data_IF_172732804441
#
_entry.id   IF_172732804441
#
_cell.length_a   1.000
_cell.length_b   1.000
_cell.length_c   1.000
_cell.angle_alpha   90.00
_cell.angle_beta   90.00
_cell.angle_gamma   90.00
#
_symmetry.space_group_name_H-M   'P 1'
#
loop_
_entity.id
_entity.type
_entity.pdbx_description
1 polymer ?
#
# COMPACT_ATOMS: atom_id res chain seq x y z
N UNK A 1 -47.33 1.52 -25.36
CA UNK A 1 -46.78 1.66 -23.86
C UNK A 1 -45.40 1.03 -23.63
N UNK A 2 -45.01 0.48 -24.56
CA UNK A 2 -43.43 -0.51 -24.65
C UNK A 2 -42.48 0.65 -24.59
N UNK A 3 -42.07 1.69 -25.15
CA UNK A 3 -41.13 2.64 -25.16
C UNK A 3 -40.83 3.81 -24.11
N UNK A 4 -41.62 4.13 -23.57
CA UNK A 4 -41.63 4.94 -22.20
C UNK A 4 -40.19 4.15 -21.31
N UNK A 5 -40.46 2.56 -21.19
CA UNK A 5 -39.99 1.98 -19.99
C UNK A 5 -38.60 1.30 -20.52
N UNK A 6 -38.14 1.41 -22.15
CA UNK A 6 -36.98 1.47 -22.04
C UNK A 6 -35.87 2.63 -21.81
N UNK A 7 -36.43 3.63 -22.02
CA UNK A 7 -35.79 4.75 -22.03
C UNK A 7 -35.39 5.18 -20.47
N UNK A 8 -36.10 4.60 -19.71
CA UNK A 8 -35.75 5.30 -18.37
C UNK A 8 -35.06 3.75 -17.78
N UNK A 9 -34.81 2.54 -18.40
CA UNK A 9 -33.64 1.75 -18.06
C UNK A 9 -32.50 2.16 -18.63
N UNK A 10 -32.54 2.46 -20.23
CA UNK A 10 -31.21 3.47 -20.45
C UNK A 10 -30.50 4.44 -19.79
N UNK A 11 -31.20 5.66 -19.62
CA UNK A 11 -31.55 6.36 -17.83
C UNK A 11 -30.68 5.90 -17.29
N UNK A 12 -31.27 4.71 -16.52
CA UNK A 12 -31.30 3.88 -15.28
C UNK A 12 -28.99 3.58 -15.58
N UNK A 13 -29.16 2.83 -16.70
CA UNK A 13 -27.73 2.18 -16.83
C UNK A 13 -26.83 3.54 -17.29
N UNK A 14 -27.13 4.60 -17.94
CA UNK A 14 -26.39 5.70 -18.04
C UNK A 14 -25.85 6.35 -16.36
N UNK A 15 -26.62 6.42 -15.16
CA UNK A 15 -26.69 6.72 -13.98
C UNK A 15 -25.77 6.10 -13.11
N UNK A 16 -25.48 5.06 -13.33
CA UNK A 16 -24.84 4.20 -12.79
C UNK A 16 -22.62 3.92 -13.26
N UNK A 17 -22.21 4.53 -13.75
CA UNK A 17 -21.01 4.76 -14.35
C UNK A 17 -19.99 5.80 -12.95
N UNK A 18 -20.10 4.94 -12.12
CA UNK A 18 -18.98 4.83 -11.11
C UNK A 18 -17.58 5.41 -11.51
N UNK A 19 -17.13 6.64 -12.06
CA UNK A 19 -16.10 7.09 -12.50
C UNK A 19 -14.91 6.80 -11.33
N UNK A 20 -14.14 5.53 -11.31
CA UNK A 20 -13.30 5.13 -10.55
C UNK A 20 -11.89 5.65 -11.18
N UNK A 21 -10.78 6.32 -9.81
CA UNK A 21 -9.79 6.13 -10.49
C UNK A 21 -9.00 5.28 -9.94
N UNK A 22 -7.33 5.24 -10.24
CA UNK A 22 -6.29 4.65 -9.49
C UNK A 22 -5.28 5.54 -9.19
N UNK A 23 -5.28 5.48 -7.43
CA UNK A 23 -3.82 6.12 -6.41
C UNK A 23 -2.97 4.86 -6.89
N UNK A 24 -1.87 5.64 -7.77
CA UNK A 24 -0.85 4.84 -7.42
C UNK A 24 0.21 5.34 -6.45
N UNK A 25 1.55 4.29 -5.82
CA UNK A 25 2.35 4.39 -5.06
C UNK A 25 3.64 4.27 -5.35
N UNK A 26 4.69 4.76 -5.65
CA UNK A 26 6.33 4.46 -5.25
C UNK A 26 6.98 4.84 -4.57
N UNK A 27 7.54 3.68 -3.79
CA UNK A 27 8.50 3.69 -2.93
C UNK A 27 9.63 3.08 -2.92
N UNK A 28 10.75 3.88 -2.44
CA UNK A 28 12.24 3.51 -2.68
C UNK A 28 12.59 3.95 -1.11
N UNK A 29 13.38 2.87 -0.54
CA UNK A 29 14.04 3.10 0.73
C UNK A 29 15.10 1.57 0.94
N UNK A 30 15.59 1.82 2.24
CA UNK A 30 16.65 0.59 2.73
C UNK A 30 15.89 -0.28 4.03
N UNK A 31 16.19 -1.56 4.00
CA UNK A 31 15.65 -2.18 5.07
C UNK A 31 16.82 -2.34 5.84
N UNK A 32 16.57 -2.68 7.10
CA UNK A 32 17.37 -2.97 8.04
C UNK A 32 16.83 -4.21 8.84
N UNK A 33 17.32 -5.12 9.50
CA UNK A 33 17.36 -6.33 9.84
C UNK A 33 17.86 -6.76 11.00
N UNK A 34 17.15 -5.83 12.68
CA UNK A 34 18.14 -5.75 13.58
C UNK A 34 18.07 -6.82 14.37
N UNK A 35 17.43 -8.34 14.03
CA UNK A 35 17.24 -9.42 14.38
C UNK A 35 16.44 -10.25 13.47
N UNK A 36 17.80 -11.38 13.33
CA UNK A 36 17.56 -12.36 12.47
C UNK A 36 17.60 -14.05 13.25
N UNK A 37 17.08 -14.73 13.26
CA UNK A 37 16.71 -15.93 13.99
C UNK A 37 16.85 -17.29 13.10
N UNK A 38 17.47 -18.52 13.10
CA UNK A 38 17.06 -19.78 12.03
C UNK A 38 16.94 -20.68 13.06
N UNK A 39 15.35 -21.14 13.50
CA UNK A 39 15.22 -22.27 14.23
C UNK A 39 15.23 -23.82 13.43
N UNK A 40 15.53 -24.44 13.98
CA UNK A 40 15.44 -25.96 13.26
C UNK A 40 15.23 -26.07 11.50
N UNK A 41 15.33 -26.69 10.64
CA UNK A 41 16.17 -27.36 9.16
C UNK A 41 15.68 -26.03 8.17
N UNK A 42 14.42 -25.88 8.25
CA UNK A 42 13.73 -24.60 7.41
C UNK A 42 12.81 -23.60 8.11
N UNK A 43 12.90 -23.42 9.60
CA UNK A 43 12.06 -21.88 10.02
C UNK A 43 13.40 -20.63 10.01
N UNK A 44 12.44 -19.92 10.23
CA UNK A 44 13.07 -18.70 10.47
C UNK A 44 12.26 -17.35 11.11
N UNK A 45 13.01 -16.43 12.28
CA UNK A 45 12.43 -15.60 12.51
C UNK A 45 13.04 -14.27 12.32
N UNK A 46 12.43 -13.02 12.02
CA UNK A 46 13.44 -11.83 11.51
C UNK A 46 12.19 -10.80 12.22
N UNK A 47 13.00 -9.62 12.63
CA UNK A 47 12.31 -8.73 12.88
C UNK A 47 13.33 -7.38 11.63
N UNK A 48 11.88 -6.95 11.15
CA UNK A 48 12.27 -6.01 10.20
C UNK A 48 11.56 -4.57 10.26
N UNK A 49 12.50 -3.52 9.75
CA UNK A 49 12.44 -2.24 9.67
C UNK A 49 12.41 -1.71 8.34
N UNK A 50 12.09 -0.52 7.80
CA UNK A 50 12.41 -0.12 6.63
C UNK A 50 12.12 1.61 6.62
N UNK A 51 12.61 2.21 6.32
CA UNK A 51 12.48 3.66 5.93
C UNK A 51 12.70 4.31 4.67
N UNK A 52 11.54 4.77 3.91
CA UNK A 52 11.36 5.21 2.61
C UNK A 52 10.72 6.20 2.00
N UNK A 53 11.63 6.93 1.21
CA UNK A 53 10.69 8.02 0.60
C UNK A 53 9.20 7.46 -0.50
N UNK A 54 8.60 8.22 -0.38
CA UNK A 54 7.04 7.86 -1.37
C UNK A 54 6.65 9.19 -2.27
N UNK A 55 6.26 8.50 -3.55
CA UNK A 55 5.28 9.64 -4.13
C UNK A 55 3.99 9.11 -4.22
N UNK A 56 3.53 9.54 -5.70
CA UNK A 56 2.07 9.22 -5.94
C UNK A 56 1.63 9.82 -7.51
N UNK A 57 0.90 9.32 -8.03
CA UNK A 57 0.25 10.23 -9.17
C UNK A 57 -0.79 10.57 -8.45
N UNK A 58 -0.70 11.69 -7.39
CA UNK A 58 -1.31 12.90 -6.65
C UNK A 58 -0.08 13.26 -6.14
N UNK A 59 -1.01 14.62 -5.50
CA UNK A 59 0.26 15.95 -4.65
C UNK A 59 0.53 15.12 -3.33
N UNK A 60 -0.11 13.31 -3.32
CA UNK A 60 0.98 13.12 -1.65
C UNK A 60 1.71 12.60 -2.29
N UNK A 61 3.33 13.54 -1.26
CA UNK A 61 4.79 12.46 -1.36
C UNK A 61 4.96 12.75 -0.13
N UNK A 62 5.96 12.36 0.14
CA UNK A 62 6.56 12.33 1.70
C UNK A 62 7.60 11.26 2.37
N UNK A 63 7.37 10.45 3.48
CA UNK A 63 8.32 9.44 3.86
C UNK A 63 7.43 8.56 4.75
N UNK A 64 7.83 6.95 4.28
CA UNK A 64 7.40 6.05 5.27
C UNK A 64 8.50 5.38 5.91
N UNK A 65 7.88 4.86 6.81
CA UNK A 65 8.37 3.80 7.51
C UNK A 65 7.78 2.83 8.39
N UNK A 66 8.04 1.88 8.58
CA UNK A 66 7.60 0.15 8.64
C UNK A 66 8.61 -0.46 9.33
N UNK A 67 7.79 -0.90 10.42
CA UNK A 67 8.38 -2.10 10.98
C UNK A 67 7.04 -3.50 10.72
N UNK A 68 8.21 -4.75 10.88
CA UNK A 68 7.20 -6.07 10.78
C UNK A 68 8.05 -7.32 11.49
N UNK A 69 7.49 -7.68 12.11
CA UNK A 69 7.68 -9.43 12.66
C UNK A 69 7.55 -10.20 11.17
N UNK A 70 8.39 -10.67 10.57
CA UNK A 70 8.18 -11.83 9.87
C UNK A 70 8.76 -13.68 10.05
N UNK A 71 7.86 -14.35 9.75
CA UNK A 71 7.81 -15.58 10.21
C UNK A 71 8.18 -16.65 8.94
N UNK A 72 8.89 -17.34 9.12
CA UNK A 72 9.36 -18.22 7.96
C UNK A 72 9.23 -19.95 8.49
N UNK A 73 8.56 -20.75 8.05
CA UNK A 73 7.83 -21.75 8.55
C UNK A 73 7.86 -22.47 7.31
N UNK A 74 8.23 -23.81 7.21
CA UNK A 74 8.45 -24.72 5.92
C UNK A 74 8.35 -24.57 4.97
N UNK A 75 8.62 -23.13 4.43
CA UNK A 75 8.68 -22.84 3.82
C UNK A 75 7.59 -21.71 2.94
N UNK A 76 6.59 -21.69 4.10
CA UNK A 76 5.56 -20.69 3.95
C UNK A 76 5.72 -19.49 4.89
N UNK A 77 5.98 -18.15 4.42
CA UNK A 77 5.85 -16.97 5.00
C UNK A 77 4.83 -16.32 5.49
N UNK A 78 4.87 -15.87 6.92
CA UNK A 78 4.06 -15.04 7.54
C UNK A 78 4.54 -13.59 7.55
N UNK A 79 3.46 -12.49 7.75
CA UNK A 79 4.12 -11.04 7.88
C UNK A 79 3.02 -10.31 8.66
N UNK A 80 3.50 -9.87 10.14
CA UNK A 80 2.96 -8.21 10.30
C UNK A 80 3.75 -7.43 10.55
N UNK A 81 3.06 -6.55 9.44
CA UNK A 81 3.62 -5.01 8.96
C UNK A 81 2.95 -4.29 9.87
N UNK A 82 2.95 -2.80 10.69
CA UNK A 82 2.58 -1.75 10.59
C UNK A 82 3.74 -0.68 9.93
N UNK A 83 2.97 0.08 9.07
CA UNK A 83 3.69 1.60 8.80
C UNK A 83 2.85 2.88 9.05
N UNK A 84 3.85 3.63 8.53
CA UNK A 84 3.28 4.88 8.91
C UNK A 84 3.63 5.54 7.32
N UNK A 85 2.74 6.23 6.73
CA UNK A 85 3.03 7.02 6.06
C UNK A 85 2.89 9.14 6.34
N UNK A 86 3.82 9.84 6.07
CA UNK A 86 4.15 11.12 6.58
C UNK A 86 4.18 11.57 5.05
N UNK A 87 3.10 12.71 5.02
CA UNK A 87 3.28 13.53 3.82
C UNK A 87 3.86 14.64 3.85
N UNK A 88 4.37 15.32 2.98
CA UNK A 88 4.78 16.88 2.97
C UNK A 88 4.05 18.10 3.32
N UNK A 89 2.90 17.77 4.44
CA UNK A 89 1.94 18.72 5.31
C UNK A 89 2.42 17.77 7.00
N UNK A 90 2.96 16.57 6.71
CA UNK A 90 3.22 16.34 8.48
C UNK A 90 1.84 15.62 8.71
N UNK A 91 0.77 15.24 7.95
CA UNK A 91 -0.48 14.43 8.58
C UNK A 91 0.49 13.05 8.01
N UNK A 92 -0.68 11.92 8.71
CA UNK A 92 -0.32 10.38 9.20
C UNK A 92 -1.30 9.77 8.52
N UNK A 93 -0.65 8.76 7.82
CA UNK A 93 -1.38 7.65 7.29
C UNK A 93 -0.89 6.49 8.28
N UNK A 94 -1.95 5.29 8.67
CA UNK A 94 -1.21 4.16 9.10
C UNK A 94 -1.97 3.02 8.58
N UNK A 95 -1.07 2.12 8.40
CA UNK A 95 -1.07 0.91 7.49
C UNK A 95 -0.73 -0.50 8.34
N UNK A 96 -1.44 -1.53 8.04
CA UNK A 96 -0.84 -2.93 8.61
C UNK A 96 -1.15 -3.70 7.18
N UNK A 97 -0.31 -4.79 7.35
CA UNK A 97 -0.36 -6.00 6.48
C UNK A 97 -1.78 -6.48 6.86
N UNK A 98 -2.61 -6.98 5.37
CA UNK A 98 -3.35 -7.90 5.03
C UNK A 98 -2.63 -9.45 4.86
N UNK A 99 -3.05 -10.13 5.76
CA UNK A 99 -2.89 -11.46 5.74
C UNK A 99 -3.09 -12.05 4.06
N UNK A 100 -1.74 -12.03 3.26
CA UNK A 100 -1.44 -12.53 2.18
C UNK A 100 -2.37 -14.03 2.35
N UNK A 101 -3.55 -13.85 1.08
CA UNK A 101 -3.93 -15.12 0.24
C UNK A 101 -2.61 -16.23 0.39
N UNK A 102 -2.71 -17.20 0.71
CA UNK A 102 -1.54 -18.06 0.64
C UNK A 102 -0.71 -18.91 -0.73
N UNK A 103 -0.58 -17.50 -1.45
CA UNK A 103 0.28 -17.27 -2.48
C UNK A 103 1.83 -17.79 -2.21
N UNK A 104 2.37 -18.71 -2.59
CA UNK A 104 3.75 -19.28 -2.45
C UNK A 104 4.40 -18.04 -2.71
N UNK A 105 5.44 -17.16 -1.58
CA UNK A 105 6.64 -16.34 -2.01
C UNK A 105 7.37 -16.62 -2.50
N UNK A 106 7.74 -16.74 -4.11
CA UNK A 106 8.51 -17.36 -4.62
C UNK A 106 9.46 -16.34 -4.75
N UNK A 107 10.22 -16.12 -3.35
CA UNK A 107 11.88 -15.23 -3.52
C UNK A 107 12.48 -15.26 -2.55
N UNK A 108 13.44 -15.79 -3.11
CA UNK A 108 15.02 -15.95 -1.49
C UNK A 108 15.08 -14.59 -1.15
N UNK A 109 14.40 -13.79 0.42
CA UNK A 109 14.51 -12.58 0.69
C UNK A 109 16.07 -12.56 1.61
N UNK A 110 16.95 -13.35 1.70
CA UNK A 110 18.00 -13.17 2.26
C UNK A 110 19.08 -13.49 0.97
N UNK A 111 19.93 -12.82 0.69
CA UNK A 111 21.16 -12.84 0.18
C UNK A 111 20.85 -12.25 -1.61
N UNK A 112 22.04 -11.54 -1.86
CA UNK A 112 22.36 -11.57 -3.48
C UNK A 112 21.33 -11.52 -4.57
N UNK A 113 19.84 -11.80 -4.31
CA UNK A 113 19.18 -11.89 -5.00
C UNK A 113 18.04 -11.33 -5.81
N UNK A 114 18.11 -10.30 -6.83
CA UNK A 114 16.87 -9.51 -7.06
C UNK A 114 15.41 -10.75 -6.98
N UNK A 115 15.18 -10.04 -5.65
CA UNK A 115 13.79 -11.04 -5.69
C UNK A 115 12.31 -9.80 -5.59
N UNK A 116 11.55 -10.83 -6.28
CA UNK A 116 10.23 -10.08 -6.36
C UNK A 116 8.72 -10.74 -5.51
N UNK A 117 8.06 -9.62 -4.77
CA UNK A 117 6.93 -10.53 -3.40
C UNK A 117 5.66 -9.40 -3.75
N UNK A 118 4.78 -10.19 -4.14
CA UNK A 118 3.29 -8.89 -3.87
C UNK A 118 3.02 -8.86 -2.00
N UNK A 119 2.54 -7.67 -1.78
CA UNK A 119 2.22 -6.91 -0.29
C UNK A 119 1.20 -6.60 -0.69
N UNK A 120 0.04 -6.45 0.46
CA UNK A 120 -1.07 -5.77 0.44
C UNK A 120 -1.47 -5.15 2.16
N UNK A 121 -1.10 -3.97 2.19
CA UNK A 121 -1.89 -3.14 3.12
C UNK A 121 -3.08 -2.86 3.48
N UNK A 122 -3.90 -2.59 4.66
CA UNK A 122 -5.19 -1.70 5.04
C UNK A 122 -4.32 -0.34 5.45
N UNK A 123 -5.46 0.33 4.72
CA UNK A 123 -4.87 1.67 5.96
C UNK A 123 -5.99 1.76 6.90
N UNK A 124 -5.52 2.09 7.92
CA UNK A 124 -6.74 1.80 9.22
C UNK A 124 -7.08 2.88 10.22
N UNK A 125 -6.11 3.91 9.91
CA UNK A 125 -5.87 5.44 9.82
C UNK A 125 -5.42 6.62 9.79
N UNK A 126 -6.07 7.72 9.92
CA UNK A 126 -4.95 9.09 8.77
C UNK A 126 -5.44 10.08 9.23
N UNK A 127 -4.81 11.13 9.26
CA UNK A 127 -5.45 12.58 9.35
C UNK A 127 -4.99 13.25 7.91
N UNK A 128 -5.44 14.09 7.70
CA UNK A 128 -5.35 15.15 6.51
C UNK A 128 -6.23 14.94 5.60
N UNK A 129 -5.43 14.15 4.29
CA UNK A 129 -5.81 13.46 3.03
C UNK A 129 -6.09 11.96 3.13
N UNK A 130 -5.24 11.05 4.35
CA UNK A 130 -5.19 9.89 4.62
C UNK A 130 -6.35 9.34 5.24
N UNK A 131 -7.12 10.33 5.86
CA UNK A 131 -8.34 9.60 6.63
C UNK A 131 -9.33 9.31 5.36
N UNK A 132 -9.57 10.03 3.91
CA UNK A 132 -10.19 9.16 3.42
C UNK A 132 -9.52 7.83 2.52
N UNK A 133 -8.42 7.29 2.75
CA UNK A 133 -8.16 5.87 2.62
C UNK A 133 -8.63 4.84 3.32
N UNK A 134 -9.04 5.53 4.90
CA UNK A 134 -9.55 4.25 5.82
C UNK A 134 -10.03 3.08 5.30
N UNK A 135 -9.48 1.92 5.66
CA UNK A 135 -10.92 0.89 5.23
C UNK A 135 -9.89 0.35 3.56
N UNK A 136 -9.12 1.18 3.01
CA UNK A 136 -9.06 0.61 1.64
C UNK A 136 -7.54 -0.19 1.69
N UNK A 137 -7.56 -1.22 0.73
CA UNK A 137 -6.21 -1.87 0.31
C UNK A 137 -5.38 -1.39 -0.83
N UNK A 138 -4.18 -1.06 -0.86
CA UNK A 138 -3.10 -1.16 -1.64
C UNK A 138 -2.64 -2.18 -1.81
N UNK A 139 -1.96 -2.35 -2.91
CA UNK A 139 -1.37 -3.82 -3.43
C UNK A 139 -0.36 -3.61 -4.40
N UNK A 140 0.86 -4.12 -4.04
CA UNK A 140 2.11 -3.50 -5.07
C UNK A 140 2.96 -4.84 -4.97
N UNK A 141 3.98 -4.83 -5.70
CA UNK A 141 5.12 -5.45 -5.91
C UNK A 141 6.51 -4.74 -5.15
N UNK A 142 7.03 -5.82 -4.35
CA UNK A 142 8.23 -5.12 -3.77
C UNK A 142 9.49 -5.73 -4.89
N UNK A 143 10.31 -5.25 -4.88
CA UNK A 143 11.38 -5.23 -5.79
C UNK A 143 13.02 -5.16 -4.87
N UNK A 144 13.57 -6.38 -4.55
CA UNK A 144 14.71 -6.50 -3.54
C UNK A 144 15.81 -5.56 -4.58
N UNK A 145 16.54 -4.46 -4.56
CA UNK A 145 18.09 -3.92 -5.84
C UNK A 145 19.26 -4.62 -5.01
N UNK A 146 19.09 -5.29 -3.93
CA UNK A 146 20.51 -5.56 -3.29
C UNK A 146 20.58 -4.80 -2.33
N UNK A 147 22.12 -4.61 -1.81
CA UNK A 147 22.45 -3.62 -0.99
C UNK A 147 21.61 -3.12 0.00
N UNK A 148 20.46 -4.39 0.86
CA UNK A 148 18.91 -3.39 1.36
C UNK A 148 18.50 -2.38 0.83
N UNK A 149 18.67 -2.54 -0.33
CA UNK A 149 17.35 -1.01 -1.06
C UNK A 149 17.02 -1.97 -1.96
N UNK A 150 15.72 -1.13 -1.95
CA UNK A 150 14.45 -1.94 -2.29
C UNK A 150 13.28 -0.56 -3.48
N UNK A 151 12.55 -0.88 -4.04
CA UNK A 151 11.40 -0.39 -4.61
C UNK A 151 10.33 -1.35 -4.73
N UNK A 152 9.25 -0.44 -4.17
CA UNK A 152 7.88 -0.92 -3.93
C UNK A 152 6.75 -0.01 -4.64
N UNK A 153 6.08 -0.78 -5.59
CA UNK A 153 5.42 -0.11 -6.62
C UNK A 153 3.90 -0.47 -5.93
N UNK A 154 2.85 0.13 -6.05
CA UNK A 154 1.28 -0.29 -6.06
C UNK A 154 0.24 0.49 -5.93
N UNK A 155 -1.04 0.15 -5.98
CA UNK A 155 -1.92 0.86 -5.89
C UNK A 155 -3.54 0.76 -5.71
N UNK A 156 -3.99 1.61 -5.33
CA UNK A 156 -5.29 1.81 -5.00
C UNK A 156 -6.31 1.28 -5.99
N UNK A 157 -6.96 0.47 -6.14
CA UNK A 157 -8.19 0.14 -7.57
C UNK A 157 -9.17 0.41 -7.21
N UNK A 158 -9.49 1.56 -8.03
CA UNK A 158 -11.47 1.54 -7.80
C UNK A 158 -11.57 2.57 -7.15
N UNK A 159 -10.78 3.61 -6.77
CA UNK A 159 -10.89 4.98 -5.67
C UNK A 159 -11.97 5.51 -6.24
N UNK A 160 -13.43 5.84 -5.46
CA UNK A 160 -14.14 6.88 -6.48
C UNK A 160 -13.33 7.90 -6.47
N UNK A 161 -14.04 8.87 -7.54
CA UNK A 161 -13.18 9.94 -7.87
C UNK A 161 -13.28 11.55 -7.11
N UNK A 162 -14.56 11.23 -6.70
CA UNK A 162 -14.59 12.17 -5.55
C UNK A 162 -13.49 12.24 -4.28
N UNK A 163 -13.30 10.96 -4.20
CA UNK A 163 -11.87 10.50 -3.32
C UNK A 163 -10.66 11.43 -3.54
N UNK A 164 -10.92 10.19 -5.11
CA UNK A 164 -9.57 11.00 -5.85
C UNK A 164 -8.97 12.48 -5.78
N UNK A 165 -9.99 13.29 -6.32
CA UNK A 165 -10.07 14.63 -6.61
C UNK A 165 -9.90 15.16 -4.91
N UNK A 166 -10.52 14.72 -3.39
CA UNK A 166 -10.88 15.41 -2.44
C UNK A 166 -9.11 15.12 -1.91
N UNK A 167 -8.15 13.98 -1.98
CA UNK A 167 -6.44 13.75 -2.07
C UNK A 167 -5.69 14.64 -2.96
N UNK A 168 -6.28 14.62 -4.17
CA UNK A 168 -5.09 14.81 -4.85
C UNK A 168 -5.16 16.74 -5.18
N UNK A 169 -6.39 17.48 -4.37
CA UNK A 169 -6.74 19.00 -4.28
C UNK A 169 -6.25 19.51 -2.95
N UNK A 170 -5.98 18.33 -1.69
CA UNK A 170 -5.96 18.84 -0.30
C UNK A 170 -4.41 19.87 -0.40
N UNK A 171 -5.01 20.91 0.37
CA UNK A 171 -4.65 21.95 1.02
C UNK A 171 -4.54 21.74 2.47
N UNK A 172 -3.71 22.22 3.49
CA UNK A 172 -3.96 22.46 4.99
C UNK A 172 -4.54 23.54 5.33
N UNK A 173 -5.17 23.51 6.08
CA UNK A 173 -6.24 24.59 6.11
C UNK A 173 -5.39 25.90 7.21
N UNK A 174 -4.08 25.84 7.34
CA UNK A 174 -3.15 26.57 8.06
C UNK A 174 -2.33 27.48 6.97
N UNK A 175 -2.80 27.11 5.15
CA UNK A 175 -1.82 27.93 4.27
C UNK A 175 -3.24 28.86 3.74
N UNK A 176 -3.83 29.13 4.11
CA UNK A 176 -4.79 30.58 3.65
C UNK A 176 -4.51 31.39 3.87
N UNK A 177 -3.13 31.95 3.50
CA UNK A 177 -2.56 33.61 3.50
C UNK A 177 -2.60 33.76 2.05
#
# INVERSE_FOLDING_TARGET
MKFKTFITFLVFLITNCIYTAELKFKLSGKDEYPFFEKYGKNNMFMLYKNEAQFTTNSTLFGTHSAAAVIEMKNGKQTQNLFGIFIDSYKNKGYIKSVPASEKEVKGNMLGDRIGTSVGSFKFIEGEGPWKYLIGTVITGVYYSMGDGHWLWQGSIKNLPDDIYKKIDSYLPENKKD
#
